data_IF_916645989669
#
_entry.id   IF_916645989669
#
_cell.length_a   1.000
_cell.length_b   1.000
_cell.length_c   1.000
_cell.angle_alpha   90.00
_cell.angle_beta   90.00
_cell.angle_gamma   90.00
#
_symmetry.space_group_name_H-M   'P 1'
#
loop_
_entity.id
_entity.type
_entity.pdbx_description
1 polymer ?
#
# COMPACT_ATOMS: atom_id res chain seq x y z
N UNK A 1 12.42 10.73 -39.07
CA UNK A 1 13.04 9.73 -38.75
C UNK A 1 13.18 9.24 -37.06
N UNK A 2 13.91 9.76 -36.66
CA UNK A 2 14.21 10.09 -35.15
C UNK A 2 13.23 10.10 -34.21
N UNK A 3 12.57 11.34 -35.27
CA UNK A 3 10.95 11.94 -34.42
C UNK A 3 10.08 10.71 -34.33
N UNK A 4 9.56 10.39 -35.38
CA UNK A 4 8.94 9.52 -36.30
C UNK A 4 8.70 8.02 -35.43
N UNK A 5 9.92 7.36 -35.04
CA UNK A 5 10.20 6.40 -33.96
C UNK A 5 9.96 6.24 -32.69
N UNK A 6 10.46 7.85 -32.43
CA UNK A 6 10.36 8.08 -30.58
C UNK A 6 8.50 8.41 -31.10
N UNK A 7 7.79 9.00 -31.34
CA UNK A 7 6.40 9.19 -31.50
C UNK A 7 5.23 8.12 -31.57
N UNK A 8 6.35 7.15 -32.29
CA UNK A 8 5.75 5.24 -32.24
C UNK A 8 6.01 4.58 -31.29
N UNK A 9 7.01 5.10 -30.66
CA UNK A 9 7.15 4.38 -29.03
C UNK A 9 6.62 4.75 -28.04
N UNK A 10 6.43 6.18 -28.31
CA UNK A 10 4.77 6.66 -27.28
C UNK A 10 3.43 6.15 -27.06
N UNK A 11 3.33 5.53 -28.73
CA UNK A 11 1.90 4.99 -28.93
C UNK A 11 2.07 3.52 -29.19
N UNK A 12 3.12 2.74 -29.11
CA UNK A 12 3.14 0.93 -29.09
C UNK A 12 2.87 1.34 -27.22
N UNK A 13 1.90 0.35 -27.40
CA UNK A 13 1.50 -0.69 -26.10
C UNK A 13 2.67 -1.49 -25.59
N UNK A 14 3.20 -2.12 -26.13
CA UNK A 14 4.14 -3.22 -25.93
C UNK A 14 5.17 -2.81 -25.44
N UNK A 15 5.38 -1.45 -25.84
CA UNK A 15 6.99 -0.22 -25.42
C UNK A 15 6.45 0.17 -24.31
N UNK A 16 5.19 0.64 -23.94
CA UNK A 16 4.95 1.28 -22.90
C UNK A 16 4.89 0.21 -21.48
N UNK A 17 4.52 -0.60 -21.56
CA UNK A 17 3.61 -1.77 -20.55
C UNK A 17 5.60 -2.10 -20.20
N UNK A 18 6.92 -2.65 -21.16
CA UNK A 18 7.61 -3.25 -21.18
C UNK A 18 8.61 -1.90 -20.32
N UNK A 19 8.51 -0.70 -21.13
CA UNK A 19 9.07 0.34 -20.03
C UNK A 19 9.45 0.34 -18.94
N UNK A 20 9.99 -0.24 -17.77
CA UNK A 20 10.49 0.32 -16.58
C UNK A 20 10.73 2.08 -16.33
N UNK A 21 9.38 2.55 -16.65
CA UNK A 21 9.82 4.09 -16.60
C UNK A 21 10.22 4.38 -15.07
N UNK A 22 11.22 5.41 -14.92
CA UNK A 22 11.08 6.06 -13.65
C UNK A 22 10.01 6.28 -13.43
N UNK A 23 9.72 5.56 -12.19
CA UNK A 23 8.70 6.23 -11.14
C UNK A 23 8.64 7.19 -10.71
N UNK A 24 8.13 8.04 -11.04
CA UNK A 24 8.37 9.76 -10.22
C UNK A 24 7.98 9.33 -9.07
N UNK A 25 9.26 9.25 -8.19
CA UNK A 25 8.88 8.80 -6.52
C UNK A 25 8.76 10.21 -5.98
N UNK A 26 7.18 10.63 -5.72
CA UNK A 26 6.89 11.96 -5.38
C UNK A 26 7.61 11.84 -3.62
N UNK A 27 8.16 12.84 -3.11
CA UNK A 27 8.37 12.75 -1.83
C UNK A 27 7.57 12.40 -1.10
N UNK A 28 7.62 11.86 0.05
CA UNK A 28 6.55 10.80 1.12
C UNK A 28 6.49 11.93 1.86
N UNK A 29 4.98 12.30 2.34
CA UNK A 29 4.19 13.98 2.98
C UNK A 29 3.61 13.13 4.11
N UNK A 30 4.13 13.85 5.04
CA UNK A 30 3.64 13.37 6.72
C UNK A 30 2.31 13.53 6.60
N UNK A 31 1.53 12.84 7.43
CA UNK A 31 -0.17 12.99 7.46
C UNK A 31 -0.44 13.94 8.43
N UNK A 32 -1.07 15.13 7.96
CA UNK A 32 -1.64 15.96 9.22
C UNK A 32 -1.89 15.31 10.63
N UNK A 33 -1.49 15.52 11.43
CA UNK A 33 -1.58 15.22 13.33
C UNK A 33 -3.26 15.61 13.41
N UNK A 34 -3.87 14.59 14.29
CA UNK A 34 -5.08 14.62 14.84
C UNK A 34 -5.10 14.54 15.78
N UNK A 35 -6.24 15.33 16.43
CA UNK A 35 -6.57 14.60 18.05
C UNK A 35 -6.06 12.89 18.32
N UNK A 36 -6.10 12.29 19.77
CA UNK A 36 -5.99 10.93 20.42
C UNK A 36 -7.09 10.50 19.77
N UNK A 37 -7.36 9.32 19.05
CA UNK A 37 -8.78 8.49 18.64
C UNK A 37 -8.89 8.92 17.34
N UNK A 38 -8.41 9.72 16.74
CA UNK A 38 -9.45 10.19 15.53
C UNK A 38 -9.24 9.75 13.91
N UNK A 39 -7.70 9.36 14.21
CA UNK A 39 -7.54 8.38 12.85
C UNK A 39 -6.67 7.23 13.38
N UNK A 40 -6.96 5.47 12.81
CA UNK A 40 -6.44 4.58 12.61
C UNK A 40 -5.61 3.99 11.66
N UNK A 41 -4.89 3.14 11.77
CA UNK A 41 -4.32 2.62 9.91
C UNK A 41 -4.28 0.99 10.88
N UNK A 42 -5.20 0.70 9.67
CA UNK A 42 -5.57 -0.85 9.78
C UNK A 42 -4.92 -1.66 9.18
N UNK A 43 -4.33 -2.58 9.10
CA UNK A 43 -3.64 -3.62 8.57
C UNK A 43 -3.80 -4.89 9.32
N UNK A 44 -3.71 -6.17 7.79
CA UNK A 44 -3.65 -7.34 8.37
C UNK A 44 -2.69 -8.09 8.26
N UNK A 45 -2.21 -9.09 9.32
CA UNK A 45 -1.18 -9.70 9.74
C UNK A 45 -1.37 -11.24 8.62
N UNK A 46 -0.40 -11.55 8.01
CA UNK A 46 -0.93 -12.30 6.74
C UNK A 46 -1.18 -13.84 7.60
N UNK A 47 -1.48 -15.01 6.68
CA UNK A 47 -2.09 -16.34 6.96
C UNK A 47 -1.32 -17.23 8.09
N UNK A 48 -1.44 -17.09 9.10
CA UNK A 48 -1.02 -17.86 10.36
C UNK A 48 -1.50 -19.34 10.17
N UNK A 49 -1.25 -19.94 10.72
CA UNK A 49 -1.54 -21.39 11.00
C UNK A 49 -3.11 -21.30 11.63
N UNK A 50 -4.07 -22.18 11.26
CA UNK A 50 -5.55 -22.00 11.31
C UNK A 50 -5.33 -22.29 12.89
N UNK A 51 -6.39 -21.25 13.32
CA UNK A 51 -6.26 -22.04 15.22
C UNK A 51 -7.86 -22.97 15.24
N UNK A 52 -7.80 -23.71 16.55
CA UNK A 52 -9.32 -24.27 16.74
C UNK A 52 -10.45 -23.46 16.30
N UNK A 53 -10.35 -22.41 16.74
CA UNK A 53 -11.60 -21.34 16.75
C UNK A 53 -11.49 -20.53 15.48
N UNK A 54 -10.81 -21.38 14.14
CA UNK A 54 -11.07 -20.85 13.34
C UNK A 54 -10.16 -19.72 12.42
N UNK A 55 -9.82 -19.41 13.47
CA UNK A 55 -8.89 -17.70 13.11
C UNK A 55 -7.52 -17.83 12.16
N UNK A 56 -7.29 -17.31 10.70
CA UNK A 56 -5.97 -17.71 9.88
C UNK A 56 -5.07 -15.93 10.31
N UNK A 57 -6.02 -15.22 10.74
CA UNK A 57 -5.34 -13.84 10.48
C UNK A 57 -5.85 -12.60 11.52
N UNK A 58 -4.64 -11.83 12.03
CA UNK A 58 -4.95 -10.90 13.22
C UNK A 58 -4.80 -9.42 12.18
N UNK A 59 -5.95 -9.13 12.49
CA UNK A 59 -6.31 -7.27 11.82
C UNK A 59 -5.85 -6.58 12.88
N UNK A 60 -5.16 -5.38 12.65
CA UNK A 60 -4.54 -4.52 13.45
C UNK A 60 -4.94 -3.20 13.70
N UNK A 61 -5.14 -2.81 14.59
CA UNK A 61 -5.51 -1.01 14.35
C UNK A 61 -4.56 -0.33 15.29
N UNK A 62 -4.00 0.56 14.59
CA UNK A 62 -3.08 1.63 15.69
C UNK A 62 -3.79 3.06 15.14
N UNK A 63 -3.60 3.72 16.41
CA UNK A 63 -3.89 5.07 16.77
C UNK A 63 -2.98 5.77 16.18
N UNK A 64 -2.95 6.70 15.09
CA UNK A 64 -1.83 7.49 14.52
C UNK A 64 -1.36 8.24 15.59
N UNK A 65 -1.46 9.26 16.51
CA UNK A 65 -1.51 10.04 17.46
C UNK A 65 -0.68 9.44 18.63
N UNK A 66 -1.58 8.52 19.10
CA UNK A 66 -0.98 7.97 20.48
C UNK A 66 0.15 6.58 20.23
N UNK A 67 0.18 6.10 18.86
CA UNK A 67 0.52 5.00 18.50
C UNK A 67 -0.40 3.70 19.40
N UNK A 68 -1.15 3.33 19.98
CA UNK A 68 -2.23 2.99 20.77
C UNK A 68 -2.54 1.75 19.74
N UNK A 69 -1.89 0.07 20.27
CA UNK A 69 -2.62 -0.56 19.20
C UNK A 69 -3.20 -1.55 19.82
N UNK A 70 -4.28 -2.21 19.03
CA UNK A 70 -5.22 -3.15 19.01
C UNK A 70 -5.01 -4.29 17.93
N UNK A 71 -5.56 -5.76 18.27
CA UNK A 71 -5.18 -6.26 17.74
C UNK A 71 -6.59 -7.54 17.64
N UNK A 72 -6.81 -8.52 16.85
CA UNK A 72 -7.99 -9.10 16.94
C UNK A 72 -7.75 -10.30 16.15
N UNK A 73 -7.47 -11.62 16.60
CA UNK A 73 -7.44 -12.87 15.42
C UNK A 73 -9.05 -12.91 15.05
N UNK A 74 -8.64 -13.26 13.56
CA UNK A 74 -10.16 -13.06 12.63
C UNK A 74 -10.02 -14.54 11.62
N UNK A 75 -11.26 -14.92 11.34
CA UNK A 75 -11.03 -16.15 10.53
C UNK A 75 -10.45 -15.57 9.03
#
# INVERSE_FOLDING_TARGET
MKSDIKQWIKTCTKCQISTCGKIATEELHPLISVAAFHRWSLDFIGQLPLTEQGNRWILVAIDHTTKWPIAKAVP
#
